data_IF_287872995728
#
_entry.id   IF_287872995728
#
_cell.length_a   1.000
_cell.length_b   1.000
_cell.length_c   1.000
_cell.angle_alpha   90.00
_cell.angle_beta   90.00
_cell.angle_gamma   90.00
#
_symmetry.space_group_name_H-M   'P 1'
#
loop_
_entity.id
_entity.type
_entity.pdbx_description
1 polymer ?
#
# COMPACT_ATOMS: atom_id res chain seq x y z
N UNK A 1 13.43 21.21 -1.14
CA UNK A 1 12.99 20.19 -1.85
C UNK A 1 11.53 19.83 -2.01
N UNK A 2 11.19 20.03 -2.52
CA UNK A 2 9.58 19.46 -2.70
C UNK A 2 8.97 18.74 -2.10
N UNK A 3 8.10 19.05 -0.97
CA UNK A 3 7.39 17.84 -0.44
C UNK A 3 6.43 17.45 -1.46
N UNK A 4 6.07 16.05 -1.78
CA UNK A 4 5.09 15.52 -2.65
C UNK A 4 4.26 15.51 -1.18
N UNK A 5 2.76 15.71 -2.27
CA UNK A 5 1.10 15.76 -1.22
C UNK A 5 0.72 14.24 -1.94
N UNK A 6 0.98 13.47 -0.85
CA UNK A 6 0.23 12.41 -1.09
C UNK A 6 -1.10 11.97 -0.41
N UNK A 7 -1.76 13.03 0.02
CA UNK A 7 -3.32 13.32 0.39
C UNK A 7 -3.71 13.10 -0.98
N UNK A 8 -3.26 14.16 -1.69
CA UNK A 8 -4.06 13.87 -3.45
C UNK A 8 -4.31 12.84 -3.71
N UNK A 9 -3.59 11.42 -3.57
CA UNK A 9 -4.16 10.10 -4.12
C UNK A 9 -5.13 9.40 -3.23
N UNK A 10 -5.18 10.05 -1.72
CA UNK A 10 -6.53 9.31 -1.15
C UNK A 10 -7.71 10.46 -1.18
N UNK A 11 -7.72 11.49 -0.99
CA UNK A 11 -8.62 12.87 -1.96
C UNK A 11 -9.22 12.07 -3.33
N UNK A 12 -8.44 12.35 -4.25
CA UNK A 12 -9.46 11.46 -5.35
C UNK A 12 -9.59 10.20 -5.51
N UNK A 13 -9.13 9.20 -4.14
CA UNK A 13 -9.89 8.13 -4.48
C UNK A 13 -10.88 7.91 -3.83
N UNK A 14 -11.43 8.92 -3.15
CA UNK A 14 -12.25 9.40 -2.21
C UNK A 14 -13.47 10.10 -2.91
N UNK A 15 -13.01 10.97 -4.16
CA UNK A 15 -14.17 11.57 -5.00
C UNK A 15 -14.57 11.00 -5.63
N UNK A 16 -13.68 10.22 -6.48
CA UNK A 16 -14.27 8.77 -7.41
C UNK A 16 -15.30 7.78 -7.01
N UNK A 17 -14.97 7.33 -5.59
CA UNK A 17 -15.99 6.60 -5.16
C UNK A 17 -17.38 6.79 -4.52
N UNK A 18 -17.29 8.41 -4.47
CA UNK A 18 -18.63 9.29 -4.27
C UNK A 18 -19.46 9.33 -5.12
N UNK A 19 -18.51 9.47 -6.22
CA UNK A 19 -19.37 9.71 -7.95
C UNK A 19 -20.06 8.51 -8.21
N UNK A 20 -19.60 7.39 -7.25
CA UNK A 20 -19.95 5.86 -7.90
C UNK A 20 -19.15 5.85 -8.79
N UNK A 21 -17.30 6.20 -9.30
CA UNK A 21 -17.10 5.95 -10.66
C UNK A 21 -15.87 4.84 -10.08
N UNK A 22 -15.72 4.11 -11.37
CA UNK A 22 -14.79 2.61 -11.24
C UNK A 22 -13.07 3.76 -11.27
N UNK A 23 -12.16 2.91 -10.40
CA UNK A 23 -11.25 3.63 -10.44
C UNK A 23 -10.29 2.25 -10.28
N UNK A 24 -9.19 2.43 -10.82
CA UNK A 24 -7.04 1.63 -11.02
C UNK A 24 -6.52 2.38 -9.81
N UNK A 25 -5.38 1.54 -9.65
CA UNK A 25 -4.65 2.25 -8.45
C UNK A 25 -3.07 1.18 -9.67
N UNK A 26 -2.01 1.99 -10.42
CA UNK A 26 -0.92 1.10 -10.65
C UNK A 26 -0.14 1.68 -10.14
N UNK A 27 1.19 1.43 -9.61
CA UNK A 27 2.51 1.78 -10.17
C UNK A 27 3.08 0.92 -11.22
N UNK A 28 4.53 1.65 -11.73
CA UNK A 28 5.24 0.75 -13.09
C UNK A 28 5.17 -0.54 -13.04
N UNK A 29 5.23 -1.24 -12.17
CA UNK A 29 4.80 -3.00 -12.12
C UNK A 29 3.63 -3.56 -11.20
N UNK A 30 3.42 -2.38 -11.19
CA UNK A 30 1.60 -3.02 -10.36
C UNK A 30 1.82 -3.53 -9.12
N UNK A 31 2.77 -3.83 -8.40
CA UNK A 31 3.51 -4.89 -6.89
C UNK A 31 3.16 -4.07 -6.13
N UNK A 32 4.64 -3.38 -5.40
CA UNK A 32 4.60 -2.96 -4.28
C UNK A 32 4.18 -1.68 -3.60
N UNK A 33 4.39 -0.46 -5.12
CA UNK A 33 3.60 0.59 -4.46
C UNK A 33 2.30 0.79 -4.44
N UNK A 34 1.69 -0.27 -5.61
CA UNK A 34 0.22 -0.52 -5.96
C UNK A 34 -0.02 -0.93 -4.26
N UNK A 35 0.58 -2.36 -3.98
CA UNK A 35 0.10 -3.18 -2.71
C UNK A 35 -0.32 -1.81 -1.64
N UNK A 36 1.00 -1.13 -1.26
CA UNK A 36 0.77 -0.39 -0.29
C UNK A 36 -0.60 0.71 -0.12
N UNK A 37 -0.91 1.32 -1.36
CA UNK A 37 -1.66 2.31 -1.67
C UNK A 37 -3.26 1.53 -1.79
N UNK A 38 -2.84 0.09 -2.41
CA UNK A 38 -4.84 -0.49 -2.22
C UNK A 38 -4.88 -0.78 -1.05
N UNK A 39 -3.61 -1.21 -0.29
CA UNK A 39 -4.29 -1.84 1.23
C UNK A 39 -4.46 -0.65 1.98
N UNK A 40 -4.17 0.76 1.77
CA UNK A 40 -4.44 1.99 2.66
C UNK A 40 -5.43 2.40 2.47
N UNK A 41 -6.14 2.35 1.00
CA UNK A 41 -7.60 2.73 0.75
C UNK A 41 -9.02 1.68 0.99
N UNK A 42 -8.38 0.57 1.14
CA UNK A 42 -9.12 -0.72 1.46
C UNK A 42 -9.21 -0.92 2.84
N UNK A 43 -8.41 -0.44 3.41
CA UNK A 43 -8.33 -0.79 5.32
C UNK A 43 -9.21 1.00 5.63
N UNK A 44 -9.03 2.38 5.01
CA UNK A 44 -10.32 3.51 5.20
C UNK A 44 -11.24 2.91 5.19
N UNK A 45 -11.61 2.32 3.83
CA UNK A 45 -13.45 1.86 3.51
C UNK A 45 -13.52 1.00 4.57
N UNK A 46 -12.77 -0.21 5.34
CA UNK A 46 -13.16 -1.39 6.27
C UNK A 46 -13.46 -0.48 7.79
N UNK A 47 -12.35 0.62 7.65
CA UNK A 47 -12.69 1.30 9.08
C UNK A 47 -13.58 2.30 9.09
N UNK A 48 -14.52 2.72 7.86
CA UNK A 48 -15.55 4.23 7.74
C UNK A 48 -16.74 3.30 7.46
N UNK A 49 -16.91 2.27 6.73
CA UNK A 49 -18.07 1.81 6.69
C UNK A 49 -18.68 0.52 7.76
N UNK A 50 -17.47 -0.45 8.08
CA UNK A 50 -17.51 -1.16 9.04
C UNK A 50 -16.94 -1.12 10.15
N UNK A 51 -17.17 -0.26 10.71
CA UNK A 51 -16.23 -0.03 12.04
C UNK A 51 -15.17 -0.99 12.37
N UNK A 52 -14.51 -1.17 11.57
CA UNK A 52 -13.08 -1.77 11.87
C UNK A 52 -12.19 -1.65 13.15
N UNK A 53 -11.84 -1.93 13.94
CA UNK A 53 -11.18 -1.33 15.59
C UNK A 53 -9.88 -0.32 14.55
N UNK A 54 -9.37 -0.38 14.07
CA UNK A 54 -7.48 0.02 14.16
C UNK A 54 -7.10 -0.08 12.61
N UNK A 55 -7.39 0.84 11.67
CA UNK A 55 -6.54 1.20 10.87
C UNK A 55 -5.31 0.91 10.40
N UNK A 56 -4.13 0.76 11.44
CA UNK A 56 -3.20 0.32 11.29
C UNK A 56 -2.86 -0.85 11.26
N UNK A 57 -3.78 -1.39 12.18
CA UNK A 57 -4.00 -2.99 12.08
C UNK A 57 -4.17 -4.07 10.72
N UNK A 58 -5.30 -3.15 10.41
CA UNK A 58 -5.69 -3.65 9.20
C UNK A 58 -4.94 -3.28 8.04
N UNK A 59 -4.80 -2.11 7.97
CA UNK A 59 -2.79 -2.31 6.72
C UNK A 59 -1.84 -3.06 6.79
N UNK A 60 -1.17 -3.42 7.97
CA UNK A 60 -0.05 -4.18 8.42
C UNK A 60 -0.57 -5.66 8.16
N UNK A 61 -1.89 -6.23 8.72
CA UNK A 61 -2.25 -7.13 8.25
C UNK A 61 -2.17 -7.57 6.77
N UNK A 62 -2.86 -6.60 6.15
CA UNK A 62 -3.06 -6.89 4.65
C UNK A 62 -1.53 -7.25 4.45
N UNK A 63 -0.69 -6.25 4.55
CA UNK A 63 0.88 -6.28 4.01
C UNK A 63 1.56 -7.01 4.34
N UNK A 64 1.43 -7.93 5.49
CA UNK A 64 2.14 -8.92 5.82
C UNK A 64 1.43 -10.58 5.37
N UNK A 65 0.23 -10.52 5.83
CA UNK A 65 -0.51 -11.86 5.07
C UNK A 65 -1.29 -11.84 3.75
N UNK A 66 -1.79 -10.50 3.22
CA UNK A 66 -3.07 -10.43 2.73
C UNK A 66 -2.32 -10.68 1.04
N UNK A 67 -4.24 -11.08 0.31
CA UNK A 67 -3.47 -11.35 -1.57
C UNK A 67 -2.80 -10.50 -1.92
N UNK A 68 -2.43 -9.19 -1.24
CA UNK A 68 -1.37 -8.59 -2.52
C UNK A 68 -0.17 -9.05 -2.29
N UNK A 69 0.47 -10.32 -1.35
CA UNK A 69 1.94 -10.35 -1.47
C UNK A 69 1.87 -11.72 -2.74
N UNK A 70 0.51 -12.30 -2.85
CA UNK A 70 0.62 -13.05 -4.24
C UNK A 70 0.84 -12.72 -5.49
N UNK A 71 0.31 -11.05 -6.19
CA UNK A 71 0.65 -10.09 -6.61
C UNK A 71 2.38 -10.10 -6.99
N UNK A 72 3.21 -10.33 -5.65
CA UNK A 72 4.84 -9.75 -5.49
C UNK A 72 5.25 -11.15 -6.12
N UNK A 73 4.44 -12.42 -5.56
CA UNK A 73 5.35 -13.55 -5.51
C UNK A 73 5.01 -14.19 -7.00
N UNK A 74 3.88 -14.06 -7.80
CA UNK A 74 3.62 -14.03 -9.15
C UNK A 74 4.65 -13.20 -10.53
N UNK A 75 5.28 -12.13 -9.69
CA UNK A 75 5.66 -10.86 -10.66
C UNK A 75 7.38 -11.07 -10.56
N UNK A 76 7.81 -11.75 -8.91
CA UNK A 76 9.35 -11.71 -8.94
C UNK A 76 9.68 -13.10 -8.30
N UNK A 77 8.84 -14.20 -8.04
CA UNK A 77 8.60 -15.58 -7.27
C UNK A 77 9.35 -15.53 -5.81
N UNK A 78 9.00 -14.15 -5.73
CA UNK A 78 9.33 -13.80 -3.75
C UNK A 78 8.45 -13.49 -3.42
N UNK A 79 7.96 -13.58 -1.71
CA UNK A 79 6.62 -13.28 -1.32
C UNK A 79 7.00 -11.63 -0.23
N UNK A 80 8.48 -11.20 -0.79
CA UNK A 80 9.07 -10.06 -0.31
C UNK A 80 8.70 -8.93 -1.47
N UNK A 81 8.90 -7.82 -0.68
CA UNK A 81 8.41 -6.58 -1.92
C UNK A 81 9.74 -6.12 -2.19
N UNK A 82 10.02 -5.90 -3.24
CA UNK A 82 11.12 -5.04 -3.87
C UNK A 82 11.66 -3.76 -3.78
N UNK A 83 11.55 -3.51 -2.30
CA UNK A 83 12.42 -2.04 -1.60
C UNK A 83 13.59 -2.21 -1.25
N UNK A 84 14.31 -0.99 -1.78
CA UNK A 84 15.71 -1.10 -0.93
C UNK A 84 15.23 -0.07 -0.09
N UNK A 85 16.44 0.36 0.92
CA UNK A 85 16.73 0.99 2.11
C UNK A 85 16.04 2.15 1.77
N UNK A 86 17.14 2.84 0.47
CA UNK A 86 16.22 4.20 0.32
C UNK A 86 14.77 4.58 -0.01
N UNK A 87 14.48 3.72 -0.81
CA UNK A 87 13.15 3.91 -1.48
C UNK A 87 12.11 3.74 0.02
N UNK A 88 12.41 2.26 1.31
CA UNK A 88 11.92 2.33 2.19
C UNK A 88 11.91 3.43 3.24
N UNK A 89 13.13 4.35 3.44
CA UNK A 89 13.54 5.12 4.30
C UNK A 89 12.26 6.93 3.62
N UNK A 90 12.38 7.21 2.29
CA UNK A 90 11.81 7.80 1.70
C UNK A 90 10.25 7.85 1.45
N UNK A 91 9.47 6.44 1.90
CA UNK A 91 8.35 6.32 2.03
C UNK A 91 7.39 6.99 2.74
N UNK A 92 6.65 7.69 2.44
CA UNK A 92 5.36 8.70 3.40
C UNK A 92 5.41 6.96 4.96
N UNK A 93 4.89 7.46 5.62
CA UNK A 93 4.74 6.33 6.86
C UNK A 93 3.52 5.67 6.48
N UNK A 94 1.96 6.38 5.95
CA UNK A 94 1.05 5.25 5.55
C UNK A 94 1.04 4.57 4.51
N UNK A 95 2.28 4.70 3.76
CA UNK A 95 2.94 3.66 2.64
C UNK A 95 3.77 2.95 2.99
N UNK A 96 4.71 3.04 4.51
CA UNK A 96 5.63 1.68 4.56
C UNK A 96 5.08 0.58 4.77
N UNK A 97 5.82 -0.60 4.44
CA UNK A 97 5.69 -2.05 4.33
C UNK A 97 6.21 -2.25 5.48
N UNK A 98 5.45 -3.18 6.37
CA UNK A 98 5.37 -3.65 7.61
C UNK A 98 7.03 -4.25 7.56
N UNK A 99 7.96 -4.69 8.66
CA UNK A 99 9.11 -4.74 8.99
C UNK A 99 8.70 -6.73 8.66
N UNK A 100 10.53 -7.23 8.13
CA UNK A 100 10.08 -8.38 7.39
C UNK A 100 9.51 -8.90 6.43
N UNK A 101 8.89 -7.75 5.60
CA UNK A 101 8.00 -8.14 4.47
C UNK A 101 8.82 -7.58 3.27
N UNK A 102 9.90 -7.26 3.12
CA UNK A 102 10.76 -6.73 2.13
C UNK A 102 12.45 -7.60 2.16
N UNK A 103 12.74 -7.15 1.31
CA UNK A 103 14.51 -7.78 1.41
C UNK A 103 15.44 -7.43 2.39
N UNK A 104 15.97 -8.02 3.27
CA UNK A 104 17.10 -7.43 4.10
C UNK A 104 18.30 -6.79 2.37
N UNK A 105 18.44 -5.50 2.79
CA UNK A 105 19.51 -5.11 2.53
C UNK A 105 20.44 -5.70 2.27
N UNK A 106 21.30 -6.64 1.34
CA UNK A 106 22.75 -7.06 1.63
C UNK A 106 23.53 -6.02 1.62
N UNK A 107 24.24 -5.66 2.81
CA UNK A 107 25.73 -4.81 2.56
C UNK A 107 26.40 -5.59 1.93
#
# INVERSE_FOLDING_TARGET
MHKKNVRLLMATSEFCRRLGGGRATCCKSGKDRTAMSVTLEQARLLVQDFKALNLKHVIETMRLCGVRRDNVFKNIQSHTYAFNELQRKLLPECYKPPVGTYKKGST
#
